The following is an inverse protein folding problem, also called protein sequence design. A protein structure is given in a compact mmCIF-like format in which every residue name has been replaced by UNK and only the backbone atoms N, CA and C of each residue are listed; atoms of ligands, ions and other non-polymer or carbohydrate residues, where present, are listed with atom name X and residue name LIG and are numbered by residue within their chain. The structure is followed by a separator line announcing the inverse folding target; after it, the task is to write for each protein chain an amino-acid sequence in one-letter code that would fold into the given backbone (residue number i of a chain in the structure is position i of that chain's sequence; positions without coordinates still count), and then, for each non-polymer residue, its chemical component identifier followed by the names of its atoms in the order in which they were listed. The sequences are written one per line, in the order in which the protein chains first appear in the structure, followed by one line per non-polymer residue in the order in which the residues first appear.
data_IF_198525225704
#
_entry.id   IF_198525225704
#
_cell.length_a   1.000
_cell.length_b   1.000
_cell.length_c   1.000
_cell.angle_alpha   90.00
_cell.angle_beta   90.00
_cell.angle_gamma   90.00
#
_symmetry.space_group_name_H-M   'P 1'
#
loop_
_entity.id
_entity.type
_entity.pdbx_description
1 polymer ?
#
# COMPACT_ATOMS: atom_id res chain seq x y z
N UNK A 1 -52.26 -26.46 29.12
CA UNK A 1 -51.89 -27.21 30.43
C UNK A 1 -50.32 -26.22 30.51
N UNK A 2 -50.34 -25.13 30.88
CA UNK A 2 -50.90 -24.08 31.72
C UNK A 2 -48.95 -24.40 32.70
N UNK A 3 -48.18 -23.74 32.77
CA UNK A 3 -48.11 -23.17 34.22
C UNK A 3 -46.94 -22.28 34.05
N UNK A 4 -47.53 -21.21 34.12
CA UNK A 4 -46.70 -19.73 34.88
C UNK A 4 -45.65 -19.56 35.94
N UNK A 5 -44.38 -19.05 35.91
CA UNK A 5 -43.48 -18.65 37.16
C UNK A 5 -43.27 -17.25 37.09
N UNK A 6 -43.70 -16.41 37.55
CA UNK A 6 -43.23 -15.19 37.97
C UNK A 6 -42.29 -15.19 38.97
N UNK A 7 -41.13 -14.56 38.87
CA UNK A 7 -40.04 -14.30 39.90
C UNK A 7 -39.93 -13.11 40.00
N UNK A 8 -39.74 -12.42 41.31
CA UNK A 8 -39.61 -11.14 41.49
C UNK A 8 -38.80 -10.27 41.75
N UNK A 9 -38.23 -8.94 41.99
CA UNK A 9 -37.51 -8.18 41.83
C UNK A 9 -37.34 -7.70 43.30
N UNK A 10 -35.75 -6.78 43.25
CA UNK A 10 -35.38 -6.70 44.77
C UNK A 10 -34.39 -5.45 43.86
N UNK A 11 -34.92 -4.31 44.08
CA UNK A 11 -34.61 -2.89 44.47
C UNK A 11 -33.47 -2.86 45.82
N UNK A 12 -31.91 -2.28 45.13
CA UNK A 12 -31.21 -2.15 46.21
C UNK A 12 -31.14 -0.24 46.10
N UNK A 13 -31.16 0.69 46.75
CA UNK A 13 -31.09 1.53 46.66
C UNK A 13 -29.63 2.00 48.02
N UNK A 14 -28.98 2.44 47.31
CA UNK A 14 -27.56 3.08 48.05
C UNK A 14 -27.72 4.84 48.34
N UNK A 15 -27.60 5.23 49.78
CA UNK A 15 -27.96 6.50 50.16
C UNK A 15 -26.19 7.10 49.63
N UNK A 16 -26.56 8.60 48.95
CA UNK A 16 -25.26 9.30 49.33
C UNK A 16 -24.86 10.44 50.38
N UNK A 17 -24.12 10.07 50.47
CA UNK A 17 -22.96 11.13 51.97
C UNK A 17 -22.44 11.95 51.16
N UNK A 18 -23.23 13.30 51.27
CA UNK A 18 -22.14 14.57 51.31
C UNK A 18 -21.39 14.67 52.52
N UNK A 19 -20.27 15.37 52.40
CA UNK A 19 -19.29 15.83 53.07
C UNK A 19 -18.91 17.16 52.93
N UNK A 20 -19.16 17.98 53.84
CA UNK A 20 -18.64 19.27 53.11
C UNK A 20 -17.46 19.42 54.14
N UNK A 21 -16.34 20.64 53.96
CA UNK A 21 -15.24 21.07 54.34
C UNK A 21 -14.59 22.11 54.10
N UNK A 22 -14.40 22.83 55.12
CA UNK A 22 -14.36 24.84 54.60
C UNK A 22 -13.39 24.99 54.21
N UNK A 23 -13.11 26.24 53.93
CA UNK A 23 -12.39 27.43 53.21
C UNK A 23 -11.08 27.44 54.46
N UNK A 24 -10.31 27.37 54.32
CA UNK A 24 -8.93 27.98 55.31
C UNK A 24 -8.04 28.82 54.38
N UNK A 25 -8.23 30.33 53.98
CA UNK A 25 -7.29 31.35 52.88
C UNK A 25 -6.04 31.44 53.43
N UNK A 26 -4.88 31.58 53.46
CA UNK A 26 -3.93 32.08 53.68
C UNK A 26 -3.19 32.30 52.16
N UNK A 27 -2.33 33.96 51.91
CA UNK A 27 -2.65 34.64 51.18
C UNK A 27 -1.40 34.55 49.92
N UNK A 28 -0.74 35.36 49.16
CA UNK A 28 0.23 35.01 47.96
C UNK A 28 1.64 35.23 48.36
N UNK A 29 2.61 34.02 48.48
CA UNK A 29 3.80 34.08 48.34
C UNK A 29 4.29 34.11 46.96
N UNK A 30 5.17 35.41 46.66
CA UNK A 30 5.52 35.77 45.46
C UNK A 30 6.71 34.34 44.91
N UNK A 31 6.53 33.50 44.07
CA UNK A 31 7.64 32.57 43.29
C UNK A 31 8.17 33.39 42.07
N UNK A 32 9.61 33.48 42.05
CA UNK A 32 10.41 34.02 41.08
C UNK A 32 10.26 33.05 39.59
N UNK A 33 10.15 33.00 38.82
CA UNK A 33 10.13 32.62 37.89
C UNK A 33 11.31 31.67 37.00
N UNK A 34 11.46 30.24 37.42
CA UNK A 34 12.57 29.57 36.89
C UNK A 34 12.30 29.22 35.26
N UNK A 35 13.23 29.54 34.54
CA UNK A 35 13.42 29.16 33.69
C UNK A 35 13.02 27.82 32.98
N UNK A 36 12.00 28.33 31.91
CA UNK A 36 10.94 27.15 31.32
C UNK A 36 12.35 26.07 30.29
N UNK A 37 12.79 24.95 30.80
CA UNK A 37 13.62 24.18 30.20
C UNK A 37 12.67 24.17 29.00
N UNK A 38 12.93 24.11 27.65
CA UNK A 38 12.50 23.83 26.37
C UNK A 38 12.58 22.58 25.83
N UNK A 39 11.49 21.54 26.13
CA UNK A 39 11.28 20.46 25.66
C UNK A 39 12.10 20.19 23.79
N UNK A 40 13.04 19.76 24.15
CA UNK A 40 13.35 19.33 22.92
C UNK A 40 13.10 18.33 22.35
N UNK A 41 12.29 18.79 20.87
CA UNK A 41 11.61 17.89 20.01
C UNK A 41 12.61 16.40 20.21
N UNK A 42 12.43 14.89 20.08
CA UNK A 42 13.11 14.27 20.01
C UNK A 42 13.88 14.38 18.74
N UNK A 43 15.27 14.10 18.48
CA UNK A 43 15.87 14.06 17.08
C UNK A 43 15.20 13.12 16.24
N UNK A 44 15.01 13.65 14.99
CA UNK A 44 14.01 13.01 13.85
C UNK A 44 14.69 11.69 13.77
N UNK A 45 14.41 10.66 13.33
CA UNK A 45 15.22 9.59 13.20
C UNK A 45 15.29 10.26 11.46
N UNK A 46 16.04 9.68 10.45
CA UNK A 46 17.00 10.47 9.42
C UNK A 46 15.89 9.81 8.60
N UNK A 47 14.78 10.69 8.18
CA UNK A 47 13.86 10.48 7.17
C UNK A 47 15.33 10.11 5.67
N UNK A 48 14.87 8.76 5.08
CA UNK A 48 15.94 8.87 4.43
C UNK A 48 15.58 9.75 3.11
N UNK A 49 16.62 10.30 2.43
CA UNK A 49 16.05 11.47 1.52
C UNK A 49 16.07 10.85 0.45
N UNK A 50 14.68 10.50 0.16
CA UNK A 50 14.33 10.40 -1.37
C UNK A 50 14.68 10.95 -2.84
N UNK A 51 15.03 10.60 -3.89
CA UNK A 51 15.87 11.40 -4.59
C UNK A 51 14.96 12.42 -5.22
N UNK A 52 14.57 13.61 -5.22
CA UNK A 52 13.50 14.38 -5.49
C UNK A 52 12.99 14.58 -7.02
N UNK A 53 14.07 13.86 -7.82
CA UNK A 53 13.80 13.48 -9.07
C UNK A 53 12.45 12.78 -9.54
N UNK A 54 12.31 11.34 -8.34
CA UNK A 54 11.15 10.88 -8.97
C UNK A 54 9.84 11.91 -8.54
N UNK A 55 9.40 11.47 -9.78
CA UNK A 55 7.57 12.49 -9.97
C UNK A 55 6.48 11.35 -9.98
N UNK A 56 6.97 10.01 -10.26
CA UNK A 56 5.70 9.43 -10.58
C UNK A 56 6.41 7.69 -10.18
N UNK A 57 5.43 7.12 -9.08
CA UNK A 57 5.58 5.77 -9.07
C UNK A 57 4.84 5.18 -9.38
N UNK A 58 5.46 3.91 -9.84
CA UNK A 58 4.31 3.07 -10.59
C UNK A 58 4.47 1.67 -10.14
N UNK A 59 3.27 1.04 -9.18
CA UNK A 59 3.12 -0.11 -8.90
C UNK A 59 3.27 -1.37 -9.77
N UNK A 60 3.28 -2.45 -9.69
CA UNK A 60 2.93 -3.74 -10.62
C UNK A 60 2.83 -5.28 -9.78
N UNK A 61 2.01 -5.20 -8.99
CA UNK A 61 1.52 -6.77 -8.10
C UNK A 61 1.79 -7.97 -8.83
N UNK A 62 2.16 -8.60 -9.04
CA UNK A 62 2.06 -10.28 -9.28
C UNK A 62 1.40 -11.11 -8.34
N UNK A 63 1.28 -12.27 -8.37
CA UNK A 63 0.64 -13.75 -7.50
C UNK A 63 1.43 -14.61 -6.88
N UNK A 64 1.52 -15.06 -5.92
CA UNK A 64 1.88 -16.58 -4.95
C UNK A 64 3.20 -16.68 -5.41
N UNK A 65 4.30 -16.15 -5.39
CA UNK A 65 5.36 -16.63 -5.90
C UNK A 65 6.60 -16.51 -4.58
N UNK A 66 7.18 -17.20 -4.47
CA UNK A 66 8.60 -16.88 -3.61
C UNK A 66 9.56 -16.44 -4.59
N UNK A 67 10.63 -15.59 -3.72
CA UNK A 67 11.67 -14.26 -3.76
C UNK A 67 12.55 -15.57 -4.78
N UNK A 68 12.88 -16.60 -4.06
CA UNK A 68 13.95 -17.73 -4.76
C UNK A 68 13.36 -18.34 -6.00
N UNK A 69 12.24 -19.06 -6.09
CA UNK A 69 11.56 -19.09 -7.09
C UNK A 69 11.62 -17.81 -8.53
N UNK A 70 11.36 -16.70 -8.22
CA UNK A 70 11.36 -15.79 -9.03
C UNK A 70 12.69 -15.41 -9.45
N UNK A 71 13.73 -15.36 -8.62
CA UNK A 71 15.13 -15.11 -8.94
C UNK A 71 15.42 -16.21 -10.06
N UNK A 72 15.22 -17.19 -10.38
CA UNK A 72 15.06 -17.98 -11.13
C UNK A 72 14.53 -17.76 -12.82
N UNK A 73 14.20 -17.28 -12.43
CA UNK A 73 12.91 -16.88 -13.75
C UNK A 73 14.17 -15.76 -14.17
N UNK A 74 14.57 -16.37 -16.03
CA UNK A 74 15.59 -15.26 -16.50
C UNK A 74 15.12 -14.08 -16.64
N UNK A 75 14.17 -13.41 -16.98
CA UNK A 75 13.93 -11.86 -17.46
C UNK A 75 13.69 -11.59 -15.82
N UNK A 76 13.13 -12.15 -14.83
CA UNK A 76 12.59 -11.67 -13.32
C UNK A 76 14.79 -11.25 -13.14
N UNK A 77 15.11 -11.96 -12.94
CA UNK A 77 16.58 -12.06 -12.94
C UNK A 77 17.74 -11.36 -13.73
N UNK A 78 16.90 -10.84 -15.21
CA UNK A 78 17.41 -9.38 -15.45
C UNK A 78 16.80 -8.08 -15.11
N UNK A 79 16.02 -8.19 -14.36
CA UNK A 79 15.33 -6.90 -14.19
C UNK A 79 16.14 -6.76 -12.81
N UNK A 80 16.46 -7.76 -11.57
CA UNK A 80 16.97 -7.68 -10.90
C UNK A 80 18.63 -7.02 -10.47
N UNK A 81 19.27 -7.43 -12.02
CA UNK A 81 20.52 -6.84 -12.76
C UNK A 81 20.58 -5.38 -12.85
N UNK A 82 19.23 -5.38 -13.38
CA UNK A 82 19.25 -3.41 -14.21
C UNK A 82 18.52 -2.62 -13.11
N UNK A 83 17.99 -2.89 -12.05
CA UNK A 83 17.14 -2.60 -11.08
C UNK A 83 17.74 -2.97 -9.64
N UNK A 84 17.19 -2.31 -8.34
CA UNK A 84 17.43 -2.36 -6.91
C UNK A 84 16.66 -3.50 -6.60
N UNK A 85 17.22 -4.67 -5.64
CA UNK A 85 16.88 -5.80 -5.34
C UNK A 85 16.62 -5.74 -3.40
N UNK A 86 15.38 -5.65 -3.48
CA UNK A 86 14.82 -5.90 -1.75
C UNK A 86 14.72 -7.46 -1.53
N UNK A 87 16.72 -7.61 -0.86
CA UNK A 87 16.47 -9.29 -0.85
C UNK A 87 15.32 -9.95 0.72
N UNK A 88 14.81 -8.92 1.38
CA UNK A 88 14.43 -9.39 2.45
C UNK A 88 12.97 -8.61 2.52
N UNK A 89 12.11 -8.66 1.40
CA UNK A 89 10.63 -8.01 1.49
C UNK A 89 9.72 -9.63 1.68
N UNK A 90 8.60 -8.96 2.12
CA UNK A 90 7.90 -10.09 2.60
C UNK A 90 6.42 -9.62 2.15
N UNK A 91 5.57 -10.50 2.24
CA UNK A 91 3.86 -10.09 2.59
C UNK A 91 3.55 -9.86 3.84
N UNK A 92 2.30 -9.42 4.32
CA UNK A 92 1.81 -9.12 5.67
C UNK A 92 1.12 -9.86 5.76
N UNK A 93 0.35 -10.88 5.21
CA UNK A 93 -1.05 -11.67 5.48
C UNK A 93 -1.01 -12.81 4.36
N UNK A 94 -2.10 -13.48 4.75
CA UNK A 94 -2.67 -14.77 3.80
C UNK A 94 -4.31 -14.94 3.91
N UNK A 95 -5.32 -14.79 2.93
CA UNK A 95 -4.63 -15.18 1.53
C UNK A 95 -4.57 -13.78 0.84
N UNK A 96 -4.50 -13.36 -0.40
CA UNK A 96 -3.99 -12.16 -1.16
C UNK A 96 -4.83 -10.85 -0.63
N UNK A 97 -6.07 -10.44 -0.65
CA UNK A 97 -6.62 -9.61 -0.55
C UNK A 97 -6.42 -8.62 0.41
N UNK A 98 -6.13 -9.14 1.89
CA UNK A 98 -5.34 -8.47 3.20
C UNK A 98 -3.74 -7.92 2.32
N UNK A 99 -3.20 -8.64 1.81
CA UNK A 99 -1.87 -7.86 1.05
C UNK A 99 -2.20 -6.67 0.17
N UNK A 100 -3.14 -6.77 -1.03
CA UNK A 100 -3.10 -5.32 -1.49
C UNK A 100 -3.98 -4.46 -0.81
N UNK A 101 -4.55 -4.85 0.22
CA UNK A 101 -5.55 -3.71 1.17
C UNK A 101 -4.27 -2.88 2.20
N UNK A 102 -3.25 -3.45 2.65
CA UNK A 102 -2.29 -3.13 3.24
C UNK A 102 -1.22 -2.08 2.60
N UNK A 103 -1.28 -2.24 1.20
CA UNK A 103 -0.71 -1.52 0.34
C UNK A 103 -1.21 0.32 0.24
N UNK A 104 -2.55 0.23 0.13
CA UNK A 104 -3.45 1.42 0.49
C UNK A 104 -3.99 2.37 1.77
N UNK A 105 -4.20 0.53 3.14
CA UNK A 105 -4.19 1.60 3.68
C UNK A 105 -3.45 1.25 5.33
N UNK A 106 -1.96 0.64 5.07
CA UNK A 106 -1.26 0.48 6.72
C UNK A 106 -2.06 -0.22 7.48
N UNK A 107 -2.91 -1.16 7.02
CA UNK A 107 -3.14 -2.56 7.90
C UNK A 107 -4.07 -3.39 6.74
N UNK A 108 -4.19 -4.70 7.23
CA UNK A 108 -4.38 -5.71 6.46
C UNK A 108 -6.14 -5.12 6.04
N UNK A 109 -7.14 -4.87 7.30
CA UNK A 109 -8.30 -4.71 7.57
C UNK A 109 -9.22 -6.31 7.20
N UNK A 110 -8.93 -7.10 6.44
CA UNK A 110 -9.85 -8.10 6.33
C UNK A 110 -8.58 -9.43 6.36
N UNK A 111 -9.48 -10.47 6.64
CA UNK A 111 -8.81 -12.05 6.60
C UNK A 111 -8.95 -12.90 5.30
N UNK A 112 -9.77 -12.60 4.19
CA UNK A 112 -9.91 -13.47 3.18
C UNK A 112 -10.06 -12.35 2.08
N UNK A 113 -10.49 -12.99 1.14
CA UNK A 113 -10.44 -12.72 -0.48
C UNK A 113 -12.16 -12.58 -0.61
N UNK A 114 -13.07 -11.88 0.23
CA UNK A 114 -14.15 -12.16 0.06
C UNK A 114 -14.64 -10.45 -0.66
N UNK A 115 -15.75 -9.74 -0.96
CA UNK A 115 -16.06 -8.46 -1.42
C UNK A 115 -16.43 -7.74 0.04
N UNK A 116 -15.35 -7.20 0.42
CA UNK A 116 -15.25 -6.38 1.95
C UNK A 116 -15.54 -4.70 1.28
N UNK A 117 -16.15 -4.51 2.01
CA UNK A 117 -16.67 -2.51 1.89
C UNK A 117 -16.01 -1.88 3.10
N UNK A 118 -15.24 -1.35 3.12
CA UNK A 118 -14.18 -0.58 3.98
C UNK A 118 -14.38 1.16 4.22
N UNK A 119 -14.75 1.47 5.14
CA UNK A 119 -14.88 2.75 5.79
C UNK A 119 -13.61 3.13 6.47
N UNK A 120 -12.32 2.95 5.63
CA UNK A 120 -11.63 3.52 6.50
C UNK A 120 -10.61 4.50 5.40
N UNK A 121 -9.39 5.66 6.07
CA UNK A 121 -8.69 6.43 5.33
C UNK A 121 -7.89 5.40 4.70
N UNK A 122 -7.64 6.21 3.40
CA UNK A 122 -6.43 5.33 2.85
C UNK A 122 -5.55 6.35 1.90
N UNK A 123 -4.47 5.39 1.40
CA UNK A 123 -3.82 6.08 0.23
C UNK A 123 -4.61 7.66 -0.68
N UNK A 124 -5.73 7.32 -1.38
CA UNK A 124 -5.73 8.27 -1.92
C UNK A 124 -6.59 9.37 -0.97
N UNK A 125 -6.95 9.57 -0.13
CA UNK A 125 -7.02 10.55 0.94
C UNK A 125 -5.80 11.41 0.87
N UNK A 126 -4.77 10.97 1.18
CA UNK A 126 -3.62 11.77 1.00
C UNK A 126 -3.05 11.97 -0.04
N UNK A 127 -3.29 11.29 -1.24
CA UNK A 127 -2.54 11.78 -2.53
C UNK A 127 -3.49 13.25 -2.95
N UNK A 128 -4.84 13.04 -2.73
CA UNK A 128 -5.70 14.07 -2.90
C UNK A 128 -5.68 15.68 -2.25
N UNK A 129 -5.19 15.13 -0.76
CA UNK A 129 -5.07 16.19 0.25
C UNK A 129 -3.52 17.09 -0.35
N UNK A 130 -2.83 16.28 -1.05
CA UNK A 130 -1.43 16.90 -1.40
C UNK A 130 -1.50 17.06 -2.99
N UNK A 131 -2.48 17.00 -3.63
CA UNK A 131 -2.86 17.59 -5.04
C UNK A 131 -2.31 16.37 -5.76
N UNK A 132 -1.90 15.52 -5.30
CA UNK A 132 -1.19 14.29 -6.18
C UNK A 132 -2.30 13.68 -6.83
N UNK A 133 -2.20 13.27 -8.52
CA UNK A 133 -2.96 12.42 -8.75
C UNK A 133 -2.64 10.84 -8.78
N UNK A 134 -3.38 10.11 -9.06
CA UNK A 134 -3.60 8.45 -9.16
C UNK A 134 -4.49 8.32 -10.13
N UNK A 135 -3.88 7.05 -10.68
CA UNK A 135 -5.02 5.82 -11.56
C UNK A 135 -4.95 4.71 -10.94
N UNK A 136 -5.65 3.57 -10.92
CA UNK A 136 -5.77 2.30 -10.82
C UNK A 136 -5.97 2.03 -12.04
N UNK A 137 -4.66 0.79 -12.83
CA UNK A 137 -4.69 0.00 -13.99
C UNK A 137 -5.05 -1.00 -13.75
N UNK A 138 -6.38 -1.62 -14.40
CA UNK A 138 -6.82 -3.10 -13.52
C UNK A 138 -7.03 -3.38 -15.21
N UNK A 139 -6.13 -4.86 -15.39
CA UNK A 139 -6.40 -5.81 -16.60
C UNK A 139 -8.24 -6.08 -16.71
N UNK A 140 -8.76 -6.55 -17.42
CA UNK A 140 -10.00 -6.61 -18.27
C UNK A 140 -11.10 -6.18 -17.31
N UNK A 141 -10.70 -5.03 -16.40
CA UNK A 141 -11.76 -4.31 -15.42
C UNK A 141 -12.67 -3.74 -16.52
N UNK A 142 -14.24 -4.28 -16.42
CA UNK A 142 -15.25 -3.61 -17.10
C UNK A 142 -15.60 -2.13 -17.14
N UNK A 143 -14.39 -0.98 -16.17
CA UNK A 143 -15.26 0.05 -16.01
C UNK A 143 -16.39 0.10 -15.32
N UNK A 144 -16.66 1.31 -15.62
CA UNK A 144 -17.64 1.92 -14.48
C UNK A 144 -18.27 1.42 -12.92
N UNK A 145 -17.19 1.05 -12.77
CA UNK A 145 -17.09 1.43 -10.96
C UNK A 145 -18.02 -0.09 -10.40
N UNK A 146 -17.45 -1.07 -11.65
CA UNK A 146 -17.50 -2.46 -11.05
C UNK A 146 -17.50 -2.75 -9.76
N UNK A 147 -18.37 -3.13 -9.05
CA UNK A 147 -18.83 -3.95 -7.88
C UNK A 147 -18.54 -5.26 -7.47
N UNK A 148 -18.87 -6.18 -8.60
CA UNK A 148 -18.97 -7.44 -9.37
C UNK A 148 -17.51 -8.19 -8.41
N UNK A 149 -17.58 -9.15 -8.01
CA UNK A 149 -16.23 -9.77 -7.21
C UNK A 149 -14.99 -10.47 -8.85
N UNK A 150 -16.12 -10.93 -9.78
CA UNK A 150 -15.14 -11.09 -11.25
C UNK A 150 -15.60 -10.54 -12.06
N UNK A 151 -14.71 -10.53 -13.27
CA UNK A 151 -15.33 -10.36 -14.78
C UNK A 151 -14.84 -10.46 -15.76
N UNK A 152 -14.99 -11.16 -17.06
CA UNK A 152 -14.56 -12.42 -17.95
C UNK A 152 -14.16 -13.61 -17.51
N UNK A 153 -13.36 -14.27 -18.35
CA UNK A 153 -12.94 -15.80 -17.97
C UNK A 153 -11.29 -16.63 -18.39
N UNK A 154 -11.00 -17.52 -17.60
CA UNK A 154 -9.71 -17.56 -18.13
C UNK A 154 -9.37 -17.91 -19.50
N UNK A 155 -10.62 -17.71 -20.47
CA UNK A 155 -9.91 -17.60 -21.58
C UNK A 155 -9.88 -16.54 -22.53
N UNK A 156 -10.27 -15.45 -21.55
CA UNK A 156 -10.23 -14.33 -22.24
C UNK A 156 -9.19 -12.99 -21.55
N UNK A 157 -9.00 -13.18 -20.04
CA UNK A 157 -8.45 -12.85 -19.48
C UNK A 157 -9.66 -12.54 -17.63
N UNK A 158 -9.51 -12.42 -16.62
CA UNK A 158 -9.93 -11.98 -16.13
C UNK A 158 -9.62 -11.50 -14.79
N UNK A 159 -10.46 -10.53 -14.92
CA UNK A 159 -10.58 -9.29 -13.50
C UNK A 159 -10.95 -9.85 -12.15
N UNK A 160 -10.68 -9.65 -11.42
CA UNK A 160 -10.69 -10.08 -9.82
C UNK A 160 -10.34 -8.66 -8.80
N UNK A 161 -11.77 -8.64 -8.07
CA UNK A 161 -12.02 -7.59 -7.23
C UNK A 161 -11.21 -7.81 -5.91
N UNK A 162 -10.73 -8.93 -5.65
CA UNK A 162 -9.48 -8.42 -4.29
C UNK A 162 -8.40 -8.45 -4.82
N UNK A 163 -7.58 -8.25 -6.24
CA UNK A 163 -6.33 -7.71 -6.66
C UNK A 163 -6.91 -6.25 -7.39
N UNK A 164 -7.96 -5.52 -6.66
CA UNK A 164 -8.11 -3.85 -6.96
C UNK A 164 -8.39 -3.45 -5.42
N UNK A 165 -7.41 -3.63 -4.67
CA UNK A 165 -7.74 -2.80 -3.23
C UNK A 165 -8.65 -1.30 -3.02
N UNK A 166 -8.60 -0.48 -4.07
CA UNK A 166 -9.19 0.37 -4.79
C UNK A 166 -10.89 0.50 -4.79
N UNK A 167 -11.38 -0.61 -5.09
CA UNK A 167 -12.91 -0.50 -4.76
C UNK A 167 -13.35 -1.39 -3.49
N UNK A 168 -12.45 -1.67 -2.81
CA UNK A 168 -13.22 -1.83 -1.73
C UNK A 168 -13.09 -0.74 -0.66
N UNK A 169 -12.60 0.47 -1.06
CA UNK A 169 -12.71 1.21 -0.19
C UNK A 169 -14.22 2.05 -0.01
N UNK A 170 -15.10 2.69 0.50
CA UNK A 170 -16.64 2.97 0.40
C UNK A 170 -16.18 4.56 0.11
N UNK A 171 -15.25 5.06 0.66
CA UNK A 171 -15.13 6.68 -0.31
C UNK A 171 -14.42 6.73 -1.58
N UNK A 172 -14.11 5.59 -2.04
CA UNK A 172 -13.94 5.52 -3.28
C UNK A 172 -14.74 4.76 -4.49
N UNK A 173 -15.43 4.25 -4.07
CA UNK A 173 -16.63 3.13 -4.79
C UNK A 173 -17.44 3.96 -4.45
N UNK A 174 -18.28 4.76 -3.89
CA UNK A 174 -19.26 5.91 -3.81
C UNK A 174 -19.17 6.96 -3.90
N UNK A 175 -17.85 7.25 -4.36
CA UNK A 175 -17.45 8.97 -4.94
C UNK A 175 -17.26 8.72 -6.80
N UNK A 176 -18.17 8.83 -7.38
CA UNK A 176 -18.09 8.47 -8.70
C UNK A 176 -16.77 9.59 -9.36
N UNK A 177 -16.21 10.45 -8.68
CA UNK A 177 -14.99 11.37 -9.46
C UNK A 177 -13.77 10.29 -9.07
N UNK A 178 -13.81 9.76 -7.90
CA UNK A 178 -12.90 8.84 -7.29
C UNK A 178 -12.68 7.79 -7.84
N UNK A 179 -13.72 7.34 -8.55
CA UNK A 179 -14.28 5.95 -8.74
C UNK A 179 -13.82 5.49 -10.37
N UNK A 180 -14.33 6.66 -11.02
CA UNK A 180 -13.68 7.15 -12.60
C UNK A 180 -11.96 6.46 -12.71
N UNK A 181 -11.12 6.99 -11.69
CA UNK A 181 -9.91 6.96 -11.39
C UNK A 181 -9.20 5.46 -11.59
N UNK A 182 -10.25 4.42 -11.31
CA UNK A 182 -10.25 2.96 -11.66
C UNK A 182 -10.50 2.61 -13.17
N UNK A 183 -9.58 2.44 -13.60
CA UNK A 183 -9.69 2.49 -15.12
C UNK A 183 -9.00 1.02 -15.82
N UNK A 184 -9.66 0.20 -16.90
CA UNK A 184 -9.29 -0.61 -17.67
C UNK A 184 -7.89 -0.28 -18.30
N UNK A 185 -6.80 -1.52 -17.97
CA UNK A 185 -5.43 -1.08 -18.32
C UNK A 185 -4.43 -0.54 -19.14
N UNK A 186 -5.94 -1.02 -20.58
CA UNK A 186 -5.65 -0.52 -21.98
C UNK A 186 -5.58 1.20 -21.65
N UNK A 187 -6.37 2.07 -20.78
CA UNK A 187 -5.64 3.40 -20.84
C UNK A 187 -4.25 4.18 -20.70
N UNK A 188 -3.95 3.39 -19.90
CA UNK A 188 -2.01 3.24 -19.53
C UNK A 188 -1.33 3.74 -20.86
N UNK A 189 -1.75 3.07 -21.71
CA UNK A 189 -1.00 3.76 -23.44
C UNK A 189 -1.05 5.58 -23.94
N UNK A 190 -2.77 4.98 -23.72
CA UNK A 190 -3.33 6.54 -23.78
C UNK A 190 -2.35 7.85 -22.93
N UNK A 191 -2.77 7.44 -21.65
CA UNK A 191 -2.37 8.40 -20.70
C UNK A 191 -0.41 8.16 -20.97
N UNK A 192 0.75 7.46 -21.32
CA UNK A 192 1.97 7.52 -21.42
C UNK A 192 1.93 8.31 -22.82
N UNK A 193 1.23 8.16 -23.61
CA UNK A 193 1.44 9.05 -25.27
C UNK A 193 0.99 10.39 -24.84
N UNK A 194 -0.33 10.57 -24.01
CA UNK A 194 -0.99 12.16 -23.65
C UNK A 194 0.24 12.66 -22.63
N UNK A 195 1.14 12.47 -21.57
CA UNK A 195 2.18 12.57 -20.84
C UNK A 195 1.42 13.27 -19.85
N UNK A 196 0.37 11.97 -19.77
CA UNK A 196 -0.34 12.12 -18.22
C UNK A 196 -0.51 10.84 -17.60
N UNK A 197 0.54 10.45 -17.54
CA UNK A 197 0.94 9.24 -16.33
C UNK A 197 1.23 9.63 -15.00
N UNK A 198 0.17 9.14 -14.27
CA UNK A 198 -0.51 10.19 -12.65
C UNK A 198 0.76 10.04 -11.59
N UNK A 199 0.93 10.93 -10.62
CA UNK A 199 1.95 10.83 -9.69
C UNK A 199 1.84 9.54 -9.06
N UNK A 200 0.85 8.96 -8.99
CA UNK A 200 0.59 7.03 -8.38
C UNK A 200 -0.15 6.76 -9.15
N UNK A 201 0.55 5.34 -9.42
CA UNK A 201 -0.22 4.19 -10.84
C UNK A 201 -0.05 3.22 -9.95
N UNK A 202 -1.23 2.09 -9.83
CA UNK A 202 -1.26 0.89 -9.24
C UNK A 202 -1.90 0.16 -10.69
N UNK A 203 -0.85 -0.93 -10.99
CA UNK A 203 -0.91 -2.03 -11.99
C UNK A 203 -1.39 -3.38 -11.33
N UNK A 204 -2.49 -3.94 -11.48
CA UNK A 204 -2.90 -5.65 -11.78
C UNK A 204 -2.98 -5.90 -12.86
N UNK A 205 -2.36 -6.90 -13.12
CA UNK A 205 -2.25 -7.91 -13.83
C UNK A 205 -3.87 -8.43 -13.67
N UNK A 206 -4.27 -9.35 -14.89
CA UNK A 206 -5.40 -10.35 -14.80
C UNK A 206 -5.09 -11.76 -14.19
N UNK A 207 -5.58 -12.36 -14.15
CA UNK A 207 -5.02 -13.70 -13.04
C UNK A 207 -4.44 -15.08 -13.53
N UNK A 208 -4.65 -14.65 -15.28
CA UNK A 208 -3.47 -15.52 -16.13
C UNK A 208 -1.99 -14.62 -15.75
N UNK A 209 -2.00 -13.27 -15.83
CA UNK A 209 -0.93 -12.33 -16.50
C UNK A 209 -0.34 -12.34 -14.93
N UNK A 210 -0.89 -12.51 -14.18
CA UNK A 210 -0.72 -11.95 -12.32
C UNK A 210 0.69 -13.46 -12.05
N UNK A 211 -0.13 -14.57 -12.44
CA UNK A 211 0.45 -15.70 -12.22
C UNK A 211 -0.10 -16.62 -11.26
N UNK A 212 -1.34 -16.30 -11.34
CA UNK A 212 -2.53 -16.78 -9.73
C UNK A 212 -2.82 -18.05 -10.88
N UNK A 213 -3.51 -17.71 -11.63
CA UNK A 213 -4.29 -19.13 -12.45
C UNK A 213 -3.35 -19.28 -13.57
N UNK A 214 -2.12 -19.21 -13.52
CA UNK A 214 -1.13 -19.64 -14.41
C UNK A 214 0.25 -19.94 -13.97
N UNK A 215 1.46 -19.75 -14.34
CA UNK A 215 2.66 -19.85 -13.83
C UNK A 215 3.63 -18.57 -13.68
N UNK A 216 4.23 -18.80 -13.18
CA UNK A 216 5.58 -17.74 -13.01
C UNK A 216 6.26 -17.58 -14.51
N UNK A 217 6.20 -18.62 -15.37
CA UNK A 217 6.80 -17.97 -16.83
C UNK A 217 6.01 -17.81 -17.55
N UNK A 218 4.58 -17.51 -17.54
CA UNK A 218 3.76 -16.80 -18.21
C UNK A 218 3.39 -15.52 -17.79
N UNK A 219 3.87 -15.28 -16.40
CA UNK A 219 3.67 -14.19 -15.76
C UNK A 219 5.03 -12.89 -15.72
N UNK A 220 5.96 -13.93 -16.22
CA UNK A 220 7.35 -13.68 -16.32
C UNK A 220 7.25 -13.12 -18.17
N UNK A 221 6.84 -14.21 -19.03
CA UNK A 221 6.77 -13.43 -19.78
C UNK A 221 5.66 -12.15 -20.33
N UNK A 222 4.78 -11.87 -19.60
CA UNK A 222 3.70 -11.14 -19.99
C UNK A 222 4.69 -9.62 -19.39
N UNK A 223 4.99 -9.56 -18.35
CA UNK A 223 6.13 -8.74 -17.79
C UNK A 223 7.30 -8.22 -18.20
N UNK A 224 7.68 -8.77 -18.77
CA UNK A 224 8.39 -8.44 -20.19
C UNK A 224 7.72 -7.61 -21.28
N UNK A 225 6.91 -8.76 -21.88
CA UNK A 225 6.38 -7.66 -22.70
C UNK A 225 6.19 -6.01 -22.12
N UNK A 226 4.83 -6.27 -21.42
CA UNK A 226 4.55 -4.77 -20.64
C UNK A 226 5.48 -3.94 -20.41
N UNK A 227 6.90 -4.12 -19.36
CA UNK A 227 7.58 -3.38 -18.93
C UNK A 227 8.68 -3.00 -19.94
N UNK A 228 9.53 -3.80 -20.38
CA UNK A 228 10.85 -2.99 -21.54
C UNK A 228 10.07 -2.36 -22.22
N UNK A 229 9.15 -1.86 -23.32
CA UNK A 229 8.78 -1.00 -24.13
C UNK A 229 8.28 0.34 -23.13
N UNK A 230 8.06 -0.04 -21.80
CA UNK A 230 8.22 1.09 -21.13
C UNK A 230 8.88 1.85 -20.17
N UNK A 231 10.27 1.04 -20.10
CA UNK A 231 11.28 1.44 -19.38
C UNK A 231 12.29 2.01 -20.27
N UNK A 232 11.86 1.70 -21.65
CA UNK A 232 12.44 2.31 -23.10
C UNK A 232 11.80 4.12 -23.39
N UNK A 233 10.78 3.99 -23.01
CA UNK A 233 10.16 5.34 -23.31
C UNK A 233 10.58 6.37 -22.27
N UNK A 234 10.58 7.16 -22.75
CA UNK A 234 11.00 8.29 -22.41
C UNK A 234 9.46 9.25 -21.40
N UNK A 235 8.61 9.02 -22.51
CA UNK A 235 7.27 9.60 -21.70
C UNK A 235 6.89 8.94 -19.93
N UNK A 236 7.46 7.25 -20.47
CA UNK A 236 6.76 6.65 -19.07
C UNK A 236 8.31 6.82 -17.79
N UNK A 237 9.32 6.30 -18.72
CA UNK A 237 10.69 6.27 -17.78
C UNK A 237 10.77 7.63 -16.82
N UNK A 238 10.91 8.57 -17.53
CA UNK A 238 11.31 10.43 -17.33
C UNK A 238 10.68 10.34 -15.77
N UNK A 239 11.45 10.36 -14.82
CA UNK A 239 11.20 10.47 -13.33
C UNK A 239 9.91 9.81 -12.24
N UNK A 240 10.15 8.21 -13.46
CA UNK A 240 9.42 6.89 -12.71
C UNK A 240 10.10 6.28 -12.02
N UNK A 241 9.68 6.10 -10.56
CA UNK A 241 10.00 4.78 -10.04
C UNK A 241 8.90 3.49 -10.12
N UNK A 242 9.68 2.41 -10.92
CA UNK A 242 8.55 1.53 -11.13
C UNK A 242 9.34 0.32 -9.69
N UNK A 243 8.19 -0.10 -8.97
CA UNK A 243 8.10 -1.18 -8.09
C UNK A 243 7.47 -2.37 -8.47
N UNK A 244 7.81 -3.47 -8.85
CA UNK A 244 7.68 -5.19 -9.24
C UNK A 244 7.59 -5.86 -8.17
N UNK A 245 6.40 -6.35 -7.30
CA UNK A 245 6.66 -7.43 -6.57
C UNK A 245 5.66 -8.17 -6.35
N UNK A 246 5.50 -9.21 -5.72
CA UNK A 246 4.73 -10.32 -5.20
C UNK A 246 3.73 -9.86 -4.07
N UNK A 247 2.45 -9.87 -4.17
CA UNK A 247 1.48 -10.02 -2.95
C UNK A 247 1.85 -10.85 -2.15
N UNK A 248 2.13 -12.03 -2.02
CA UNK A 248 2.30 -13.03 -1.24
C UNK A 248 2.88 -14.12 -1.49
N UNK A 249 3.81 -15.12 -0.87
CA UNK A 249 4.48 -15.98 -1.76
C UNK A 249 3.60 -17.54 -1.29
N UNK A 250 4.15 -18.77 -1.29
CA UNK A 250 3.41 -20.01 -1.65
C UNK A 250 3.14 -20.79 -0.33
N UNK A 251 3.95 -19.96 0.64
CA UNK A 251 3.63 -20.59 2.11
C UNK A 251 3.17 -19.48 2.58
N UNK A 252 3.38 -19.79 4.65
CA UNK A 252 2.60 -18.64 5.67
C UNK A 252 3.53 -17.18 5.29
N UNK A 253 3.03 -16.23 5.34
CA UNK A 253 2.92 -14.76 6.06
C UNK A 253 4.23 -14.94 6.33
N UNK A 254 5.60 -13.73 6.01
CA UNK A 254 6.69 -13.11 6.27
C UNK A 254 7.76 -14.56 6.16
N UNK A 255 7.20 -15.57 6.25
CA UNK A 255 7.92 -17.17 6.20
C UNK A 255 9.23 -17.84 5.60
N UNK A 256 9.24 -16.64 3.95
CA UNK A 256 10.01 -16.17 3.02
C UNK A 256 9.78 -15.21 2.20
N UNK A 257 11.15 -14.19 1.66
CA UNK A 257 11.03 -13.18 1.02
C UNK A 257 10.63 -13.64 -0.06
N UNK A 258 9.45 -12.44 -0.65
CA UNK A 258 9.07 -12.37 -2.05
C UNK A 258 10.50 -11.23 -2.81
N UNK A 259 9.68 -11.65 -3.94
CA UNK A 259 10.30 -10.79 -5.37
C UNK A 259 10.13 -9.22 -4.83
N UNK A 260 11.06 -8.33 -4.84
CA UNK A 260 10.95 -7.39 -5.17
C UNK A 260 12.02 -6.30 -5.70
N UNK A 261 12.04 -5.88 -6.65
CA UNK A 261 12.83 -4.93 -7.46
C UNK A 261 12.35 -3.24 -7.66
N UNK A 262 12.94 -2.37 -7.53
CA UNK A 262 13.09 -0.97 -8.14
C UNK A 262 13.62 -0.95 -9.24
N UNK A 263 13.26 -0.34 -10.11
CA UNK A 263 13.35 -0.02 -11.66
C UNK A 263 13.11 2.06 -11.81
N UNK A 264 14.04 2.27 -12.92
CA UNK A 264 13.77 3.59 -13.36
C UNK A 264 15.44 4.58 -13.21
N UNK A 265 15.36 5.40 -14.09
CA UNK A 265 16.68 6.53 -14.46
C UNK A 265 16.88 6.43 -12.67
N UNK A 266 16.69 6.69 -11.66
CA UNK A 266 16.93 6.93 -10.39
C UNK A 266 17.59 6.18 -9.58
N UNK A 267 17.35 4.56 -9.80
CA UNK A 267 17.80 3.73 -8.97
C UNK A 267 19.07 3.12 -9.26
N UNK A 268 19.24 2.93 -8.10
CA UNK A 268 20.79 2.38 -8.03
C UNK A 268 21.24 0.83 -9.05
N UNK A 269 21.51 0.82 -10.08
CA UNK A 269 21.16 -0.37 -10.92
C UNK A 269 22.25 -1.24 -10.98
N UNK A 270 21.82 -3.10 -10.28
CA UNK A 270 22.76 -4.06 -10.18
C UNK A 270 22.79 -3.92 -8.28
N UNK A 271 22.07 -2.72 -7.89
CA UNK A 271 22.10 -2.44 -6.42
C UNK A 271 21.39 -4.12 -5.66
N UNK A 272 22.14 -4.49 -4.07
CA UNK A 272 20.79 -5.10 -3.23
C UNK A 272 20.61 -4.48 -1.74
N UNK A 273 19.59 -4.64 -1.64
CA UNK A 273 19.31 -4.15 -0.29
C UNK A 273 18.22 -5.25 0.52
N UNK A 274 19.39 -5.26 1.53
CA UNK A 274 19.21 -6.36 2.90
C UNK A 274 18.47 -6.24 3.78
N UNK A 275 17.77 -4.60 4.43
CA UNK A 275 17.10 -4.75 5.40
C UNK A 275 15.76 -4.97 4.94
N UNK A 276 14.67 -5.52 5.95
CA UNK A 276 13.80 -5.90 6.08
C UNK A 276 12.34 -4.99 5.92
N UNK A 277 12.16 -5.52 5.29
CA UNK A 277 10.94 -4.73 4.12
C UNK A 277 9.51 -5.56 4.26
N UNK A 278 8.63 -4.59 3.94
CA UNK A 278 7.54 -5.62 3.84
C UNK A 278 6.31 -4.09 2.79
N UNK A 279 4.82 -4.74 2.69
CA UNK A 279 4.15 -4.13 1.95
C UNK A 279 3.47 -2.45 2.30
N UNK A 280 3.76 -2.52 3.88
CA UNK A 280 3.46 -0.88 4.74
C UNK A 280 4.98 0.21 4.29
N UNK A 281 5.78 -0.99 4.38
CA UNK A 281 7.42 -0.07 3.74
C UNK A 281 7.10 0.36 2.23
N UNK A 282 6.61 -0.49 1.24
CA UNK A 282 6.12 0.19 0.22
C UNK A 282 5.04 0.95 0.26
N UNK A 283 4.46 0.98 1.10
CA UNK A 283 3.26 2.33 1.09
C UNK A 283 4.20 3.56 1.70
N UNK A 284 4.60 3.18 3.17
CA UNK A 284 6.12 4.30 3.47
C UNK A 284 6.61 5.09 2.68
N UNK A 285 7.01 3.94 1.56
CA UNK A 285 8.05 4.71 0.79
C UNK A 285 7.33 5.55 -0.42
N UNK A 286 6.01 5.04 -0.98
CA UNK A 286 5.08 5.93 -1.48
C UNK A 286 5.12 7.32 -0.86
N UNK A 287 4.43 7.20 0.29
CA UNK A 287 4.39 8.37 1.00
C UNK A 287 5.43 9.18 1.22
N UNK A 288 6.62 9.19 1.24
CA UNK A 288 8.02 9.37 1.45
C UNK A 288 8.08 10.58 0.10
N UNK A 289 7.87 9.42 -0.90
CA UNK A 289 8.17 9.83 -2.52
C UNK A 289 7.46 11.29 -2.68
N UNK A 290 6.35 10.66 -2.41
CA UNK A 290 5.46 12.07 -2.64
C UNK A 290 4.80 12.93 -2.15
N UNK A 291 5.62 13.34 -0.75
CA UNK A 291 5.77 13.75 0.37
C UNK A 291 3.97 14.32 0.81
N UNK A 292 3.29 13.03 1.11
CA UNK A 292 2.08 12.78 1.47
C UNK A 292 1.90 12.81 2.80
N UNK A 293 3.38 12.78 4.20
CA UNK A 293 2.60 12.32 5.13
C UNK A 293 2.63 10.66 5.39
N UNK A 294 1.42 10.19 6.57
CA UNK A 294 1.42 8.85 6.71
C UNK A 294 0.16 8.57 7.32
N UNK A 295 -0.50 7.50 6.46
CA UNK A 295 -1.64 7.10 7.45
C UNK A 295 -1.99 6.75 9.15
N UNK A 296 -1.05 6.88 9.38
CA UNK A 296 -0.93 6.31 11.36
C UNK A 296 -0.59 4.92 11.48
N UNK A 297 -1.06 3.66 10.60
CA UNK A 297 -1.45 2.26 10.68
C UNK A 297 0.12 1.93 11.04
N UNK A 298 0.06 0.88 10.32
CA UNK A 298 1.46 0.28 10.34
C UNK A 298 2.85 0.64 8.81
N UNK A 299 2.21 1.41 8.07
CA UNK A 299 2.91 2.69 7.04
C UNK A 299 3.99 3.45 8.30
N UNK A 300 3.15 3.97 8.81
CA UNK A 300 4.00 4.99 10.18
C UNK A 300 5.42 4.18 10.80
N UNK A 301 5.34 3.20 11.04
CA UNK A 301 6.23 1.90 12.38
C UNK A 301 7.12 1.47 10.78
N UNK A 302 6.53 1.63 10.00
CA UNK A 302 7.56 0.95 8.53
C UNK A 302 8.13 1.25 8.12
N UNK A 303 9.69 1.34 7.99
CA UNK A 303 10.97 1.15 7.12
C UNK A 303 10.85 1.67 5.87
N UNK A 304 10.77 3.28 4.87
CA UNK A 304 10.69 3.18 3.74
C UNK A 304 12.00 2.40 3.15
N UNK A 305 12.01 2.39 1.70
CA UNK A 305 13.36 1.84 1.21
C UNK A 305 14.22 2.92 1.31
N UNK A 306 15.61 2.47 1.63
CA UNK A 306 16.76 2.81 2.11
C UNK A 306 17.23 3.82 0.97
N UNK A 307 17.87 4.94 0.98
CA UNK A 307 18.37 5.91 -0.03
C UNK A 307 19.40 5.41 -0.89
N UNK A 308 19.90 4.48 -0.74
CA UNK A 308 21.23 3.37 -1.09
C UNK A 308 20.32 2.70 -2.39
N UNK A 309 18.79 2.43 -2.48
CA UNK A 309 18.52 2.22 -3.56
C UNK A 309 18.52 3.48 -4.84
N UNK A 310 18.74 4.08 -4.37
CA UNK A 310 18.66 5.54 -5.55
C UNK A 310 19.77 5.95 -5.84
N UNK A 311 19.99 6.37 -6.76
CA UNK A 311 21.73 6.83 -6.99
C UNK A 311 22.05 8.50 -7.05
N UNK A 312 20.98 9.37 -5.90
CA UNK A 312 21.19 10.26 -5.73
C UNK A 312 21.21 9.77 -3.24
N UNK A 313 21.53 8.45 -2.88
CA UNK A 313 21.33 8.66 -1.94
C UNK A 313 22.70 7.75 -0.63
N UNK A 314 23.29 7.24 -1.78
CA UNK A 314 24.77 6.82 -1.45
C UNK A 314 25.57 7.84 -1.71
#
# INVERSE_FOLDING_TARGET
MSRSGRVVGMLFVASVAIALAACSSSGPTSATPTPSTALQSPAGTGSASVDPRIQHVFVVVLENESGAAAARDPYLAQLAASGSTLTHYYGVAHPSQPNYIAMLAGATLVADDNNHNLARTNLVDLLESAHRSWKAYQEDYPGGCFPGSSAGTSRTGEYVRKHNPFISFDDIRTNPARCARIVPATQLDSDIAAGQLPDFSFYSPNLDNDGHDSSLGVASAWLRGFLEPRLTDPKFNAGTLVVVTFDEGTGAPASQPLYAVLLGPMVAQGSTDSATYNHYSLLRTVENVLGLGSLGGEDAKSTPFAGCNFTAGC
#
